data_IF_995005743653
#
_entry.id   IF_995005743653
#
_cell.length_a   1.000
_cell.length_b   1.000
_cell.length_c   1.000
_cell.angle_alpha   90.00
_cell.angle_beta   90.00
_cell.angle_gamma   90.00
#
_symmetry.space_group_name_H-M   'P 1'
#
loop_
_entity.id
_entity.type
_entity.pdbx_description
1 polymer ?
#
# COMPACT_ATOMS: atom_id res chain seq x y z
N UNK A 1 21.37 -14.84 -73.63
CA UNK A 1 20.36 -14.23 -73.49
C UNK A 1 19.46 -15.38 -73.27
N UNK A 2 19.20 -15.13 -71.57
CA UNK A 2 18.32 -16.23 -71.22
C UNK A 2 16.92 -15.93 -70.81
N UNK A 3 16.63 -14.75 -70.61
CA UNK A 3 15.41 -14.11 -70.70
C UNK A 3 14.73 -14.27 -71.70
N UNK A 4 13.54 -14.70 -71.99
CA UNK A 4 12.36 -15.25 -73.32
C UNK A 4 10.85 -14.68 -72.73
N UNK A 5 10.36 -13.85 -73.40
CA UNK A 5 9.43 -13.64 -73.68
C UNK A 5 8.32 -14.29 -74.19
N UNK A 6 7.19 -15.25 -73.89
CA UNK A 6 6.71 -16.23 -74.35
C UNK A 6 5.60 -15.33 -75.13
N UNK A 7 5.23 -16.48 -76.22
CA UNK A 7 3.84 -16.20 -76.94
C UNK A 7 2.45 -15.73 -76.36
N UNK A 8 2.41 -16.11 -75.18
CA UNK A 8 1.23 -16.53 -74.29
C UNK A 8 1.39 -14.72 -73.38
N UNK A 9 2.73 -14.67 -72.96
CA UNK A 9 2.93 -12.69 -72.78
C UNK A 9 2.50 -12.14 -73.53
N UNK A 10 3.05 -12.01 -75.13
CA UNK A 10 3.43 -11.49 -76.07
C UNK A 10 1.35 -11.12 -76.40
N UNK A 11 0.94 -12.03 -76.25
CA UNK A 11 -0.38 -12.04 -76.65
C UNK A 11 -1.13 -11.36 -75.82
N UNK A 12 -1.12 -11.65 -74.15
CA UNK A 12 -1.68 -11.03 -72.97
C UNK A 12 -1.18 -9.00 -73.11
N UNK A 13 0.23 -8.85 -73.21
CA UNK A 13 0.32 -7.75 -73.94
C UNK A 13 -0.45 -7.21 -75.22
N UNK A 14 -0.86 -7.34 -75.97
CA UNK A 14 -1.07 -6.88 -77.54
C UNK A 14 -3.31 -6.77 -76.85
N UNK A 15 -3.50 -7.56 -75.98
CA UNK A 15 -4.73 -7.84 -75.71
C UNK A 15 -5.17 -6.54 -74.33
N UNK A 16 -4.26 -5.99 -73.46
CA UNK A 16 -4.35 -5.25 -72.51
C UNK A 16 -4.41 -3.78 -73.59
N UNK A 17 -3.95 -3.61 -74.77
CA UNK A 17 -3.09 -2.62 -75.69
C UNK A 17 -4.66 -2.39 -75.39
N UNK A 18 -5.50 -3.33 -76.44
CA UNK A 18 -6.57 -3.20 -77.17
C UNK A 18 -7.89 -2.92 -76.42
N UNK A 19 -7.78 -3.46 -75.07
CA UNK A 19 -8.36 -2.91 -73.78
C UNK A 19 -8.04 -1.26 -73.06
N UNK A 20 -6.98 -1.01 -73.77
CA UNK A 20 -7.02 -0.01 -72.98
C UNK A 20 -6.06 -0.13 -71.68
N UNK A 21 -5.40 -1.22 -71.25
CA UNK A 21 -5.32 -1.81 -69.94
C UNK A 21 -3.57 -1.93 -70.06
N UNK A 22 -2.93 -2.31 -68.46
CA UNK A 22 -1.76 -2.51 -68.54
C UNK A 22 -1.98 -3.66 -67.22
N UNK A 23 -1.29 -5.34 -67.73
CA UNK A 23 -1.11 -6.01 -66.87
C UNK A 23 -0.01 -6.48 -65.90
N UNK A 24 -0.01 -6.36 -64.91
CA UNK A 24 1.41 -6.39 -64.00
C UNK A 24 2.03 -7.82 -63.77
N UNK A 25 3.32 -7.68 -63.72
CA UNK A 25 4.27 -8.80 -63.15
C UNK A 25 3.54 -8.93 -61.60
N UNK A 26 2.88 -10.31 -61.25
CA UNK A 26 2.43 -10.43 -59.77
C UNK A 26 3.61 -11.13 -59.09
N UNK A 27 4.25 -12.76 -59.29
CA UNK A 27 4.73 -13.46 -58.89
C UNK A 27 5.84 -13.50 -59.69
N UNK A 28 7.36 -13.76 -58.90
CA UNK A 28 7.88 -14.82 -59.29
C UNK A 28 7.65 -15.81 -58.98
N UNK A 29 8.33 -16.91 -60.01
CA UNK A 29 8.22 -18.48 -59.68
C UNK A 29 9.94 -19.49 -59.67
N UNK A 30 10.70 -19.82 -59.14
CA UNK A 30 11.35 -20.74 -59.06
C UNK A 30 11.45 -22.05 -59.21
N UNK A 31 12.15 -22.49 -60.49
CA UNK A 31 12.41 -23.81 -61.00
C UNK A 31 13.54 -24.66 -60.80
N UNK A 32 13.66 -25.61 -60.57
CA UNK A 32 15.34 -26.38 -60.39
C UNK A 32 15.63 -26.91 -61.73
N UNK A 33 14.52 -26.97 -62.61
CA UNK A 33 15.31 -27.37 -64.10
C UNK A 33 16.24 -26.59 -65.24
N UNK A 34 17.23 -26.24 -65.48
CA UNK A 34 17.83 -25.45 -66.55
C UNK A 34 17.45 -26.19 -67.91
N UNK A 35 17.60 -25.28 -68.97
CA UNK A 35 17.16 -25.40 -70.22
C UNK A 35 17.45 -24.28 -71.48
N UNK A 36 16.87 -24.02 -71.98
CA UNK A 36 16.56 -23.17 -73.23
C UNK A 36 15.52 -22.73 -73.18
N UNK A 37 14.52 -22.09 -72.70
CA UNK A 37 13.44 -21.26 -73.11
C UNK A 37 12.26 -21.52 -74.60
N UNK A 38 11.12 -21.88 -74.65
CA UNK A 38 10.82 -21.68 -75.94
C UNK A 38 9.22 -20.28 -75.90
N UNK A 39 8.98 -20.17 -76.75
CA UNK A 39 8.42 -19.16 -77.58
C UNK A 39 7.19 -19.32 -76.47
N UNK A 40 6.13 -21.03 -77.17
CA UNK A 40 5.14 -21.43 -76.54
C UNK A 40 4.95 -21.56 -74.99
N UNK A 41 5.86 -21.71 -74.44
CA UNK A 41 5.65 -22.14 -73.03
C UNK A 41 4.56 -21.37 -72.05
N UNK A 42 3.95 -21.82 -71.14
CA UNK A 42 2.64 -21.21 -70.70
C UNK A 42 3.50 -21.70 -69.05
N UNK A 43 4.19 -22.87 -69.03
CA UNK A 43 4.57 -22.99 -67.66
C UNK A 43 6.11 -23.26 -67.49
N UNK A 44 6.65 -23.46 -65.98
CA UNK A 44 8.35 -23.82 -65.82
C UNK A 44 8.44 -25.35 -66.07
N UNK A 45 9.19 -26.13 -66.24
CA UNK A 45 9.46 -27.00 -66.66
C UNK A 45 9.25 -27.58 -65.22
N UNK A 46 9.72 -27.25 -64.18
CA UNK A 46 9.90 -28.16 -62.30
C UNK A 46 9.83 -26.58 -61.82
N UNK A 47 8.51 -26.05 -61.61
CA UNK A 47 8.61 -25.13 -60.59
C UNK A 47 8.54 -25.81 -59.34
N UNK A 48 8.97 -25.16 -58.54
CA UNK A 48 9.09 -25.92 -56.75
C UNK A 48 8.45 -24.70 -55.93
N UNK A 49 8.32 -23.30 -56.10
CA UNK A 49 7.96 -22.28 -55.26
C UNK A 49 7.51 -21.13 -56.32
N UNK A 50 6.55 -20.30 -55.58
CA UNK A 50 6.16 -19.11 -56.16
C UNK A 50 5.97 -18.39 -55.11
N UNK A 51 6.14 -17.19 -55.02
CA UNK A 51 5.97 -16.20 -54.22
C UNK A 51 5.40 -14.56 -54.84
N UNK A 52 4.25 -13.71 -54.53
CA UNK A 52 4.37 -12.56 -54.90
C UNK A 52 5.77 -11.89 -55.41
N UNK A 53 5.59 -10.51 -55.56
CA UNK A 53 6.25 -9.37 -55.44
C UNK A 53 5.69 -9.10 -54.62
N UNK A 54 6.95 -8.29 -53.79
CA UNK A 54 7.21 -7.79 -52.60
C UNK A 54 7.58 -6.31 -52.32
N UNK A 55 8.23 -5.75 -53.80
CA UNK A 55 8.69 -4.46 -54.31
C UNK A 55 8.18 -4.56 -55.99
N UNK A 56 7.94 -3.52 -56.46
CA UNK A 56 8.43 -3.05 -57.49
C UNK A 56 8.02 -1.55 -58.04
N UNK A 57 8.86 -1.39 -58.81
CA UNK A 57 9.57 -0.03 -59.95
C UNK A 57 9.76 -0.08 -60.97
N UNK A 58 9.03 1.34 -61.50
CA UNK A 58 9.12 1.66 -62.88
C UNK A 58 10.59 2.42 -63.06
N UNK A 59 11.83 1.98 -63.35
CA UNK A 59 12.96 2.55 -63.69
C UNK A 59 13.05 3.58 -64.51
N UNK A 60 12.74 3.08 -65.96
CA UNK A 60 12.08 4.14 -66.90
C UNK A 60 11.39 3.09 -67.71
N UNK A 61 11.02 3.54 -69.03
CA UNK A 61 10.02 3.25 -69.90
C UNK A 61 10.63 2.27 -70.67
N UNK A 62 9.43 0.79 -70.06
CA UNK A 62 10.12 -0.35 -70.55
C UNK A 62 11.13 -0.83 -70.08
N UNK A 63 11.95 -0.42 -68.40
CA UNK A 63 12.48 -0.92 -67.68
C UNK A 63 11.81 -1.09 -66.32
N UNK A 64 11.53 -2.56 -66.09
CA UNK A 64 10.43 -2.97 -64.85
C UNK A 64 11.94 -3.81 -63.57
N UNK A 65 12.00 -3.05 -62.37
CA UNK A 65 12.48 -3.74 -61.32
C UNK A 65 11.50 -3.70 -60.25
N UNK A 66 11.79 -5.54 -59.79
CA UNK A 66 10.98 -5.98 -58.96
C UNK A 66 11.43 -6.84 -57.95
N UNK A 67 11.23 -6.90 -56.91
CA UNK A 67 11.54 -7.57 -55.70
C UNK A 67 10.73 -9.01 -54.74
N UNK A 68 11.34 -9.82 -54.89
CA UNK A 68 10.17 -10.60 -54.16
C UNK A 68 11.40 -11.07 -52.51
N UNK A 69 10.62 -11.08 -51.37
CA UNK A 69 11.19 -11.96 -50.61
C UNK A 69 11.06 -12.99 -49.90
N UNK A 70 11.94 -14.25 -49.91
CA UNK A 70 11.75 -15.48 -49.52
C UNK A 70 12.07 -15.18 -47.80
N UNK A 71 10.74 -15.50 -47.05
CA UNK A 71 11.73 -15.35 -45.62
C UNK A 71 10.80 -16.57 -44.95
N UNK A 72 10.69 -17.87 -45.72
CA UNK A 72 10.15 -18.59 -45.22
C UNK A 72 11.19 -19.97 -45.01
N UNK A 73 10.42 -21.04 -44.25
CA UNK A 73 11.74 -22.39 -44.56
C UNK A 73 11.99 -23.25 -45.70
N UNK A 74 11.61 -22.47 -46.65
CA UNK A 74 12.03 -23.28 -47.89
C UNK A 74 13.31 -22.73 -48.44
N UNK A 75 14.03 -24.06 -48.61
CA UNK A 75 15.34 -24.36 -49.28
C UNK A 75 15.21 -24.30 -50.98
N UNK A 76 16.38 -23.92 -52.20
CA UNK A 76 16.35 -23.96 -53.19
C UNK A 76 17.60 -23.84 -53.92
N UNK A 77 18.53 -24.32 -54.70
CA UNK A 77 18.92 -23.85 -56.16
C UNK A 77 18.10 -23.78 -57.20
N UNK A 78 18.39 -22.28 -57.58
CA UNK A 78 16.79 -22.18 -58.46
C UNK A 78 17.54 -22.07 -59.47
N UNK A 79 17.12 -22.38 -60.88
CA UNK A 79 18.03 -22.91 -62.73
C UNK A 79 16.77 -22.24 -63.47
N UNK A 80 15.57 -22.15 -62.87
CA UNK A 80 14.51 -21.57 -63.72
C UNK A 80 14.05 -20.22 -62.90
N UNK A 81 13.13 -18.88 -63.80
CA UNK A 81 12.69 -17.97 -63.16
C UNK A 81 11.80 -18.14 -64.22
N UNK A 82 10.09 -17.63 -63.34
CA UNK A 82 9.02 -17.61 -64.38
C UNK A 82 8.76 -16.40 -63.88
N UNK A 83 8.36 -15.13 -64.80
CA UNK A 83 7.55 -13.94 -64.52
C UNK A 83 6.28 -14.18 -64.88
N UNK A 84 5.45 -13.67 -63.43
CA UNK A 84 3.82 -14.13 -63.95
C UNK A 84 3.13 -12.77 -63.58
N UNK A 85 1.96 -12.52 -64.80
CA UNK A 85 1.07 -11.86 -65.07
C UNK A 85 0.15 -11.87 -64.05
N UNK A 86 -0.53 -10.98 -63.21
CA UNK A 86 -2.06 -10.90 -62.78
C UNK A 86 -2.90 -11.41 -63.21
N UNK A 87 -3.20 -11.78 -64.41
CA UNK A 87 -4.03 -13.29 -65.05
C UNK A 87 -3.65 -14.68 -65.02
N UNK A 88 -2.26 -15.04 -64.03
CA UNK A 88 -1.54 -16.14 -64.24
C UNK A 88 -1.07 -16.54 -65.04
N UNK A 89 -1.10 -15.39 -66.57
CA UNK A 89 -0.18 -16.22 -68.05
C UNK A 89 1.25 -15.49 -67.40
N UNK A 90 2.17 -16.60 -67.60
CA UNK A 90 3.73 -16.62 -67.62
C UNK A 90 4.22 -16.21 -68.89
N UNK A 91 4.57 -14.90 -68.48
CA UNK A 91 4.79 -13.53 -69.04
C UNK A 91 6.27 -13.86 -70.03
N UNK A 92 7.47 -14.02 -69.07
CA UNK A 92 8.62 -14.58 -69.56
C UNK A 92 9.46 -15.57 -68.54
N UNK A 93 10.13 -16.48 -69.51
CA UNK A 93 10.57 -17.42 -68.15
C UNK A 93 12.48 -16.86 -68.45
N UNK A 94 13.04 -16.90 -67.74
CA UNK A 94 14.62 -16.89 -67.52
C UNK A 94 15.20 -17.93 -67.17
N UNK A 95 15.50 -19.13 -68.31
CA UNK A 95 16.26 -20.13 -67.87
C UNK A 95 17.93 -20.47 -68.85
N UNK A 96 18.69 -20.81 -68.03
CA UNK A 96 20.29 -20.85 -68.49
C UNK A 96 20.08 -22.61 -68.36
N UNK A 97 20.42 -22.70 -69.74
CA UNK A 97 21.14 -24.52 -69.64
C UNK A 97 22.24 -25.28 -68.63
N UNK A 98 21.25 -25.38 -67.33
CA UNK A 98 21.97 -26.10 -66.24
C UNK A 98 22.66 -25.33 -65.42
N UNK A 99 22.44 -23.81 -65.45
CA UNK A 99 23.05 -22.71 -64.62
C UNK A 99 22.22 -22.21 -63.60
N UNK A 100 22.23 -22.31 -62.29
CA UNK A 100 22.58 -21.69 -61.43
C UNK A 100 22.12 -20.15 -60.74
N UNK A 101 20.44 -19.65 -61.07
CA UNK A 101 20.23 -18.38 -60.97
C UNK A 101 20.20 -18.02 -59.72
N UNK A 102 19.13 -18.45 -58.99
CA UNK A 102 19.40 -18.23 -57.02
C UNK A 102 19.63 -19.35 -56.35
N UNK A 103 19.86 -18.90 -55.14
CA UNK A 103 20.16 -20.00 -54.30
C UNK A 103 19.75 -19.63 -52.60
N UNK A 104 19.12 -20.03 -51.86
CA UNK A 104 18.86 -19.99 -50.42
C UNK A 104 18.68 -21.02 -49.31
N UNK A 105 19.51 -21.19 -48.49
CA UNK A 105 19.43 -21.76 -47.30
C UNK A 105 17.95 -21.83 -46.30
N UNK A 106 18.20 -23.32 -46.07
CA UNK A 106 16.49 -22.90 -45.20
C UNK A 106 17.18 -22.26 -44.17
N UNK A 107 16.02 -21.41 -43.77
CA UNK A 107 15.73 -20.63 -42.31
C UNK A 107 16.44 -19.59 -42.78
N UNK A 108 17.43 -18.77 -43.82
CA UNK A 108 17.73 -17.42 -43.79
C UNK A 108 16.74 -16.76 -44.75
N UNK A 109 16.92 -15.52 -44.82
CA UNK A 109 16.17 -14.87 -45.70
C UNK A 109 16.71 -13.93 -46.65
N UNK A 110 16.15 -14.43 -48.23
CA UNK A 110 16.57 -13.68 -49.16
C UNK A 110 15.74 -13.11 -50.04
N UNK A 111 16.20 -11.79 -50.69
CA UNK A 111 15.72 -11.20 -51.41
C UNK A 111 15.96 -10.87 -53.11
N UNK A 112 15.37 -11.88 -53.55
CA UNK A 112 15.11 -11.27 -55.08
C UNK A 112 15.19 -10.56 -55.79
N UNK A 113 15.92 -9.46 -56.53
CA UNK A 113 15.92 -8.29 -57.39
C UNK A 113 15.84 -8.85 -58.79
N UNK A 114 15.27 -8.56 -59.52
CA UNK A 114 14.90 -8.89 -60.89
C UNK A 114 14.56 -7.61 -61.56
N UNK A 115 15.46 -7.66 -63.08
CA UNK A 115 15.27 -6.46 -63.83
C UNK A 115 14.76 -6.78 -65.44
N UNK A 116 13.90 -6.67 -65.49
CA UNK A 116 13.25 -6.52 -67.08
C UNK A 116 12.86 -5.84 -68.12
N UNK A 117 13.68 -5.45 -68.84
CA UNK A 117 14.12 -4.97 -69.77
C UNK A 117 13.12 -4.96 -71.36
N UNK A 118 11.98 -4.61 -71.09
CA UNK A 118 11.40 -4.41 -72.21
C UNK A 118 11.40 -3.91 -73.48
N UNK A 119 12.49 -2.68 -73.57
CA UNK A 119 12.27 -1.72 -74.53
C UNK A 119 13.08 -2.17 -75.52
N UNK A 120 13.42 -3.89 -75.98
CA UNK A 120 13.70 -4.04 -77.18
C UNK A 120 13.02 -4.82 -77.90
N UNK A 121 11.03 -4.64 -76.85
CA UNK A 121 10.02 -5.40 -77.39
C UNK A 121 8.51 -4.22 -77.37
N UNK A 122 7.78 -4.24 -78.73
CA UNK A 122 6.88 -3.43 -78.47
C UNK A 122 5.98 -3.03 -77.77
N UNK A 123 6.33 -3.80 -76.25
CA UNK A 123 5.56 -3.94 -75.12
C UNK A 123 5.38 -2.74 -74.18
N UNK A 124 4.33 -2.15 -73.94
CA UNK A 124 4.59 -0.40 -73.25
C UNK A 124 3.83 -0.83 -72.08
N UNK A 125 2.78 -1.85 -72.20
CA UNK A 125 1.61 -1.91 -71.10
C UNK A 125 1.95 -3.42 -70.24
N UNK A 126 3.10 -3.51 -69.66
CA UNK A 126 2.83 -4.22 -68.70
C UNK A 126 4.21 -3.32 -67.68
N UNK A 127 3.51 -3.65 -66.46
CA UNK A 127 4.07 -2.84 -65.12
C UNK A 127 4.62 -4.05 -64.09
N UNK A 128 4.59 -3.07 -62.75
CA UNK A 128 5.35 -3.69 -61.43
C UNK A 128 4.53 -2.90 -60.60
N UNK A 129 4.22 -3.71 -59.56
CA UNK A 129 3.44 -2.85 -58.20
C UNK A 129 4.36 -2.36 -57.37
N UNK A 130 4.09 -1.43 -56.95
CA UNK A 130 4.99 -0.48 -56.33
C UNK A 130 4.31 -0.56 -54.85
N UNK A 131 5.30 -1.96 -53.98
CA UNK A 131 5.04 -1.99 -52.69
C UNK A 131 5.71 -1.41 -51.94
N UNK A 132 5.33 -0.53 -50.70
CA UNK A 132 6.06 -0.13 -49.27
C UNK A 132 5.85 -0.88 -48.49
N UNK A 133 7.44 -0.82 -47.33
CA UNK A 133 7.54 -1.64 -46.24
C UNK A 133 6.67 -2.41 -46.00
N UNK A 134 6.47 -3.38 -45.40
CA UNK A 134 5.40 -3.95 -44.56
C UNK A 134 5.36 -3.56 -43.23
N UNK A 135 4.21 -3.85 -42.67
CA UNK A 135 3.64 -3.31 -41.07
C UNK A 135 4.53 -4.59 -40.08
N UNK A 136 4.49 -4.10 -39.08
CA UNK A 136 4.82 -5.18 -38.28
C UNK A 136 3.53 -5.66 -37.87
N UNK A 137 4.10 -7.52 -37.12
CA UNK A 137 2.62 -8.36 -36.94
C UNK A 137 3.52 -9.41 -35.93
N UNK A 138 2.75 -9.55 -35.55
CA UNK A 138 3.40 -10.78 -34.31
C UNK A 138 3.95 -11.76 -34.53
N UNK A 139 4.40 -12.52 -35.64
CA UNK A 139 5.47 -13.09 -36.17
C UNK A 139 6.54 -12.51 -37.46
N UNK A 140 5.94 -11.12 -37.89
CA UNK A 140 7.08 -10.75 -38.72
C UNK A 140 7.48 -9.34 -38.36
N UNK A 141 8.93 -9.36 -38.17
CA UNK A 141 9.34 -7.93 -38.69
C UNK A 141 8.68 -7.10 -39.28
N UNK A 142 8.55 -5.51 -38.71
CA UNK A 142 8.23 -4.60 -39.82
C UNK A 142 8.24 -3.27 -38.98
N UNK A 143 7.52 -2.14 -40.16
CA UNK A 143 6.85 -0.95 -39.09
C UNK A 143 5.91 -1.03 -38.39
N UNK A 144 6.01 -0.75 -37.31
CA UNK A 144 4.73 -0.46 -36.07
C UNK A 144 4.16 0.60 -36.55
N UNK A 145 2.73 0.46 -36.93
CA UNK A 145 1.21 1.13 -36.87
C UNK A 145 0.80 1.55 -35.35
N UNK A 146 1.06 3.56 -35.38
CA UNK A 146 0.02 3.37 -33.87
C UNK A 146 -1.38 3.56 -34.71
N UNK A 147 -2.24 3.09 -33.94
CA UNK A 147 -3.45 3.58 -34.08
C UNK A 147 -4.10 4.75 -33.78
N UNK A 148 -4.71 5.16 -35.14
CA UNK A 148 -5.65 6.32 -34.96
C UNK A 148 -6.43 6.76 -33.91
N UNK A 149 -7.33 7.76 -33.66
CA UNK A 149 -8.32 7.88 -32.48
C UNK A 149 -9.23 6.99 -32.99
N UNK A 150 -9.48 6.92 -34.39
CA UNK A 150 -10.67 6.22 -34.75
C UNK A 150 -10.38 4.40 -34.86
N UNK A 151 -9.16 4.29 -35.05
CA UNK A 151 -8.84 2.89 -34.75
C UNK A 151 -9.23 2.43 -33.40
N UNK A 152 -8.76 3.31 -32.22
CA UNK A 152 -8.88 3.04 -30.88
C UNK A 152 -10.28 3.34 -30.32
N UNK A 153 -10.88 3.81 -31.14
CA UNK A 153 -12.18 3.68 -30.83
C UNK A 153 -13.20 2.43 -31.75
N UNK A 154 -12.88 1.98 -32.35
CA UNK A 154 -13.11 0.90 -33.31
C UNK A 154 -12.80 -0.59 -32.20
N UNK A 155 -11.58 -0.35 -31.97
CA UNK A 155 -11.14 -1.21 -31.06
C UNK A 155 -10.89 -3.12 -31.44
N UNK A 156 -10.75 -3.03 -32.98
CA UNK A 156 -10.53 -4.26 -33.61
C UNK A 156 -8.97 -4.10 -34.23
N UNK A 157 -8.49 -3.36 -34.02
CA UNK A 157 -7.30 -3.05 -35.25
C UNK A 157 -5.92 -4.01 -34.06
N UNK A 158 -5.83 -5.16 -34.04
CA UNK A 158 -4.64 -5.42 -33.18
C UNK A 158 -2.75 -5.68 -33.92
N UNK A 159 -3.34 -4.93 -35.07
CA UNK A 159 -1.88 -4.66 -36.03
C UNK A 159 -1.49 -2.88 -35.38
N UNK A 160 -1.89 -2.80 -34.10
CA UNK A 160 -1.42 -1.30 -34.12
C UNK A 160 -1.09 -0.86 -32.75
N UNK A 161 -0.78 0.15 -32.07
CA UNK A 161 -0.27 0.42 -30.89
C UNK A 161 -0.59 1.25 -30.20
N UNK A 162 -1.63 1.72 -29.48
CA UNK A 162 -2.32 2.70 -28.40
C UNK A 162 -0.99 3.78 -28.06
N UNK A 163 -1.14 5.05 -27.69
CA UNK A 163 -0.46 5.95 -27.49
C UNK A 163 -0.96 6.04 -26.13
N UNK A 164 -0.05 6.64 -25.00
CA UNK A 164 -0.29 7.02 -23.69
C UNK A 164 -1.65 7.98 -23.58
N UNK A 165 -1.66 9.24 -24.57
CA UNK A 165 -2.66 10.30 -24.87
C UNK A 165 -3.71 9.41 -25.21
N UNK A 166 -3.99 8.25 -26.51
CA UNK A 166 -5.40 7.45 -26.91
C UNK A 166 -5.56 6.59 -25.95
N UNK A 167 -4.32 5.94 -24.34
CA UNK A 167 -4.95 4.90 -23.75
C UNK A 167 -5.91 5.83 -22.57
N UNK A 168 -5.28 7.24 -21.84
CA UNK A 168 -6.02 8.48 -21.28
C UNK A 168 -7.69 8.60 -22.35
N UNK A 169 -7.34 9.20 -23.43
CA UNK A 169 -8.63 9.28 -23.99
C UNK A 169 -9.59 7.68 -24.01
N UNK A 170 -8.86 6.59 -24.01
CA UNK A 170 -10.06 5.46 -24.12
C UNK A 170 -10.57 5.24 -22.62
N UNK A 171 -9.71 5.63 -21.65
CA UNK A 171 -9.92 5.73 -20.41
C UNK A 171 -11.18 6.97 -19.96
N UNK A 172 -11.40 7.73 -20.68
CA UNK A 172 -12.07 8.88 -21.10
C UNK A 172 -12.02 9.50 -19.48
N UNK A 173 -10.99 10.10 -19.40
CA UNK A 173 -10.33 10.30 -18.06
C UNK A 173 -9.19 11.68 -18.17
N UNK A 174 -9.49 12.67 -17.41
CA UNK A 174 -8.50 13.52 -17.62
C UNK A 174 -6.73 13.69 -17.66
N UNK A 175 -7.14 12.67 -16.70
CA UNK A 175 -5.68 11.19 -16.13
C UNK A 175 -6.25 10.07 -15.92
N UNK A 176 -5.40 9.14 -15.88
CA UNK A 176 -6.08 7.52 -15.25
C UNK A 176 -6.26 7.66 -14.06
N UNK A 177 -6.30 8.45 -13.08
CA UNK A 177 -6.24 8.65 -11.73
C UNK A 177 -7.74 8.05 -11.19
N UNK A 178 -8.64 8.37 -11.49
CA UNK A 178 -10.49 8.41 -10.64
C UNK A 178 -10.83 6.54 -10.68
N UNK A 179 -10.59 6.07 -12.11
CA UNK A 179 -10.80 5.02 -11.61
C UNK A 179 -10.27 3.79 -11.55
N UNK A 180 -8.55 4.26 -11.20
CA UNK A 180 -7.15 3.40 -10.54
C UNK A 180 -7.67 3.35 -9.18
N UNK A 181 -7.88 4.59 -8.79
CA UNK A 181 -8.22 5.43 -7.19
C UNK A 181 -9.48 4.25 -7.23
N UNK A 182 -10.97 4.83 -7.56
CA UNK A 182 -11.93 3.68 -7.15
C UNK A 182 -11.92 2.47 -7.05
N UNK A 183 -11.31 1.74 -8.38
CA UNK A 183 -11.28 0.13 -8.35
C UNK A 183 -10.14 -0.33 -7.73
N UNK A 184 -9.08 -0.03 -7.69
CA UNK A 184 -7.96 -0.48 -6.68
C UNK A 184 -7.61 -0.04 -5.09
N UNK A 185 -7.41 1.29 -4.88
CA UNK A 185 -7.19 2.42 -4.15
C UNK A 185 -8.46 2.00 -2.99
N UNK A 186 -10.02 1.84 -3.08
CA UNK A 186 -11.03 1.94 -2.52
C UNK A 186 -11.00 0.64 -2.01
N UNK A 187 -10.86 -0.59 -2.63
CA UNK A 187 -10.50 -1.83 -2.17
C UNK A 187 -9.34 -1.90 -1.14
N UNK A 188 -8.06 -1.77 -1.62
CA UNK A 188 -6.89 -1.04 -0.68
C UNK A 188 -6.95 -0.72 0.43
N UNK A 189 -7.91 0.74 0.37
CA UNK A 189 -7.67 1.09 1.49
C UNK A 189 -9.05 0.49 2.29
N UNK A 190 -10.04 -0.35 2.07
CA UNK A 190 -10.49 -0.99 2.84
C UNK A 190 -9.45 -2.52 3.59
N UNK A 191 -8.63 -2.72 3.15
CA UNK A 191 -7.79 -3.51 3.98
C UNK A 191 -6.61 -3.12 4.59
N UNK A 192 -6.71 -2.00 4.39
CA UNK A 192 -5.85 -1.12 5.33
C UNK A 192 -6.56 -0.53 6.56
N UNK A 193 -7.41 0.19 6.62
CA UNK A 193 -8.59 0.59 7.35
C UNK A 193 -10.18 -0.23 6.93
N UNK A 194 -10.00 -1.27 7.93
CA UNK A 194 -11.31 -2.04 7.55
C UNK A 194 -13.06 -1.17 8.44
N UNK A 195 -14.12 -1.36 8.05
CA UNK A 195 -15.56 -0.81 8.18
C UNK A 195 -15.36 -1.80 9.68
N UNK A 196 -16.10 -0.31 10.68
CA UNK A 196 -16.15 -0.76 11.84
C UNK A 196 -14.56 -0.38 13.11
N UNK A 197 -13.68 -0.15 12.53
CA UNK A 197 -12.45 0.16 13.79
C UNK A 197 -12.72 1.62 13.82
N UNK A 198 -12.39 1.87 14.81
CA UNK A 198 -12.26 3.05 15.50
C UNK A 198 -11.03 3.99 15.10
N UNK A 199 -11.47 5.08 14.62
CA UNK A 199 -10.29 6.38 14.62
C UNK A 199 -10.16 7.38 15.46
N UNK A 200 -9.34 8.15 15.89
CA UNK A 200 -9.36 9.37 16.00
C UNK A 200 -9.12 10.28 15.36
N UNK A 201 -10.21 11.39 15.68
CA UNK A 201 -10.53 12.78 14.54
C UNK A 201 -10.70 13.95 15.50
N UNK A 202 -9.61 14.91 15.04
CA UNK A 202 -9.41 16.01 15.70
C UNK A 202 -10.22 17.26 15.37
N UNK A 203 -11.43 17.03 15.04
CA UNK A 203 -12.01 18.04 14.43
C UNK A 203 -13.93 17.51 15.26
N UNK A 204 -14.66 18.14 15.42
CA UNK A 204 -15.93 18.25 15.79
C UNK A 204 -17.10 17.70 14.70
N UNK A 205 -16.29 17.85 13.71
CA UNK A 205 -17.23 17.34 12.28
C UNK A 205 -16.97 15.74 11.63
N UNK A 206 -17.42 14.80 11.84
CA UNK A 206 -16.74 13.36 10.98
C UNK A 206 -17.10 13.73 9.73
N UNK A 207 -15.68 13.23 8.35
CA UNK A 207 -15.72 13.34 7.59
C UNK A 207 -17.45 13.02 7.03
N UNK A 208 -17.62 13.14 5.72
CA UNK A 208 -18.72 12.32 4.49
C UNK A 208 -18.28 11.09 4.47
N UNK A 209 -19.27 10.20 5.11
CA UNK A 209 -18.96 8.69 5.44
C UNK A 209 -18.72 8.16 6.32
N UNK A 210 -18.42 8.79 7.07
CA UNK A 210 -17.98 8.56 8.49
C UNK A 210 -19.18 9.36 9.74
N UNK A 211 -18.82 8.31 10.74
CA UNK A 211 -19.77 8.72 11.95
C UNK A 211 -19.50 8.50 13.28
N UNK A 212 -19.28 9.78 13.95
CA UNK A 212 -19.17 9.98 15.51
C UNK A 212 -19.36 8.64 16.32
N UNK A 213 -18.98 8.12 16.97
CA UNK A 213 -19.10 6.73 18.21
C UNK A 213 -19.69 6.92 19.27
N UNK A 214 -20.72 7.49 19.51
CA UNK A 214 -21.55 8.12 20.21
C UNK A 214 -23.06 7.01 20.88
N UNK A 215 -22.96 5.96 20.94
CA UNK A 215 -24.44 5.21 21.06
C UNK A 215 -25.67 4.91 20.28
N UNK A 216 -25.37 5.65 18.96
CA UNK A 216 -26.19 5.47 18.00
C UNK A 216 -26.58 4.32 17.56
N UNK A 217 -27.76 4.07 16.94
CA UNK A 217 -28.12 3.24 16.01
C UNK A 217 -27.59 3.61 14.42
N UNK A 218 -27.64 2.39 13.78
CA UNK A 218 -27.59 2.27 12.59
C UNK A 218 -28.53 1.18 11.64
N UNK A 219 -28.67 2.28 10.36
CA UNK A 219 -29.51 0.85 9.33
C UNK A 219 -28.49 0.04 9.05
N UNK A 220 -28.68 -1.70 9.11
CA UNK A 220 -27.79 -2.37 8.98
C UNK A 220 -28.40 -3.05 7.16
N UNK A 221 -29.17 -2.63 6.63
CA UNK A 221 -29.49 -3.17 5.64
C UNK A 221 -28.61 -1.76 4.58
N UNK A 222 -28.68 -0.96 5.02
CA UNK A 222 -27.66 0.41 4.52
C UNK A 222 -26.38 -0.16 4.47
N UNK A 223 -25.96 -0.41 6.09
CA UNK A 223 -24.02 -0.41 6.34
C UNK A 223 -24.34 -2.24 6.41
N UNK A 224 -24.23 -3.33 5.71
CA UNK A 224 -23.93 -4.47 6.08
C UNK A 224 -22.72 -4.77 6.43
N UNK A 225 -21.61 -4.40 5.96
CA UNK A 225 -20.34 -4.37 6.40
C UNK A 225 -19.85 -4.17 8.15
N UNK A 226 -20.59 -2.66 8.27
CA UNK A 226 -20.89 -2.27 9.71
C UNK A 226 -21.12 -3.16 10.51
N UNK A 227 -22.91 -3.98 9.62
CA UNK A 227 -23.38 -4.80 10.85
C UNK A 227 -22.70 -5.95 10.98
N UNK A 228 -21.56 -6.32 10.29
CA UNK A 228 -20.53 -7.43 10.34
C UNK A 228 -20.05 -7.31 11.78
N UNK A 229 -19.71 -6.21 11.96
CA UNK A 229 -18.81 -6.06 13.48
C UNK A 229 -19.34 -5.18 14.51
N UNK A 230 -20.76 -4.55 14.28
CA UNK A 230 -21.47 -4.35 14.90
C UNK A 230 -23.32 -4.74 14.91
N UNK A 231 -23.70 -6.10 15.11
CA UNK A 231 -24.91 -6.80 14.97
C UNK A 231 -26.12 -6.62 15.53
N UNK A 232 -25.85 -5.27 16.75
CA UNK A 232 -26.64 -4.85 17.34
C UNK A 232 -27.09 -3.81 16.66
N UNK A 233 -26.76 -3.50 15.49
CA UNK A 233 -27.06 -2.46 14.98
C UNK A 233 -26.74 -1.09 15.66
N UNK A 234 -26.23 -1.26 16.51
CA UNK A 234 -25.66 0.14 17.18
C UNK A 234 -24.13 0.34 17.59
N UNK A 235 -23.21 1.69 17.23
CA UNK A 235 -22.21 2.12 17.30
C UNK A 235 -21.61 2.14 18.64
N UNK A 236 -20.85 1.73 19.41
CA UNK A 236 -20.77 1.43 20.84
C UNK A 236 -20.18 3.33 21.13
N UNK A 237 -20.72 3.50 22.34
CA UNK A 237 -19.92 4.74 23.26
C UNK A 237 -18.69 5.00 23.28
N UNK A 238 -18.00 5.49 22.57
CA UNK A 238 -16.13 5.85 23.18
C UNK A 238 -16.12 7.40 23.66
N UNK A 239 -17.04 7.83 23.98
CA UNK A 239 -17.09 9.29 24.56
C UNK A 239 -15.88 9.23 26.21
N UNK A 240 -15.22 9.16 26.47
CA UNK A 240 -13.87 9.38 27.53
C UNK A 240 -13.37 7.90 27.48
N UNK A 241 -13.57 6.99 26.60
CA UNK A 241 -12.98 5.68 26.39
C UNK A 241 -11.63 6.26 25.65
N UNK A 242 -10.42 4.95 26.10
CA UNK A 242 -9.47 4.59 25.44
C UNK A 242 -9.34 3.06 25.41
N UNK A 243 -8.89 2.78 24.08
CA UNK A 243 -8.84 1.39 23.52
C UNK A 243 -7.19 0.86 24.65
N UNK A 244 -7.52 -0.61 24.57
CA UNK A 244 -6.51 -1.47 25.05
C UNK A 244 -7.06 -2.75 24.43
N UNK A 245 -5.65 -3.64 24.27
CA UNK A 245 -5.60 -5.27 23.82
C UNK A 245 -6.08 -6.09 24.63
N UNK A 246 -7.28 -6.86 23.81
CA UNK A 246 -7.86 -7.47 25.00
C UNK A 246 -7.41 -8.61 25.21
N UNK A 247 -7.31 -9.13 26.41
CA UNK A 247 -6.58 -10.36 27.34
C UNK A 247 -7.48 -11.56 26.63
N UNK A 248 -7.06 -12.94 25.88
CA UNK A 248 -7.43 -13.97 26.07
C UNK A 248 -8.88 -14.54 25.96
N UNK A 249 -9.72 -14.33 27.71
CA UNK A 249 -10.86 -14.53 28.22
C UNK A 249 -11.60 -13.13 27.95
N UNK A 250 -11.05 -12.35 27.85
CA UNK A 250 -12.12 -11.20 27.81
C UNK A 250 -12.86 -10.88 26.43
N UNK A 251 -14.12 -10.58 26.42
CA UNK A 251 -14.96 -10.70 25.42
C UNK A 251 -14.49 -9.26 24.87
N UNK A 252 -14.56 -8.95 23.44
CA UNK A 252 -14.11 -7.42 22.71
C UNK A 252 -15.40 -6.40 22.52
N UNK A 253 -14.77 -5.38 23.33
CA UNK A 253 -15.81 -4.20 23.42
C UNK A 253 -16.28 -3.99 24.74
N UNK A 254 -15.81 -4.84 25.46
CA UNK A 254 -16.75 -4.90 26.77
C UNK A 254 -15.82 -3.27 27.79
N UNK A 255 -16.84 -2.91 28.60
CA UNK A 255 -16.21 -1.41 28.99
C UNK A 255 -16.13 -1.58 30.49
N UNK A 256 -14.92 -1.26 30.65
CA UNK A 256 -14.30 -1.27 31.94
C UNK A 256 -14.44 0.08 32.69
N UNK A 257 -14.54 0.48 33.74
CA UNK A 257 -13.68 2.03 34.60
C UNK A 257 -12.42 1.31 35.12
N UNK A 258 -11.46 2.94 34.85
CA UNK A 258 -10.18 2.45 35.46
C UNK A 258 -10.36 2.47 36.48
N UNK A 259 -9.35 1.59 37.26
CA UNK A 259 -8.95 1.49 38.54
C UNK A 259 -7.66 1.96 39.12
N UNK A 260 -7.39 1.99 40.11
CA UNK A 260 -6.15 2.52 41.08
C UNK A 260 -5.51 0.89 41.02
N UNK A 261 -4.29 0.70 40.46
CA UNK A 261 -3.84 -0.17 40.75
C UNK A 261 -3.48 0.12 42.47
N UNK A 262 -3.17 -1.50 43.05
CA UNK A 262 -2.92 -2.15 43.81
C UNK A 262 -1.47 -1.56 44.47
N UNK A 263 -1.90 -0.68 45.95
CA UNK A 263 0.03 -0.35 46.43
C UNK A 263 -0.24 -0.14 47.61
N UNK A 264 0.36 0.09 48.49
CA UNK A 264 0.46 0.67 50.24
C UNK A 264 1.66 1.71 50.69
N UNK A 265 1.15 1.79 51.76
CA UNK A 265 2.44 3.18 52.14
C UNK A 265 3.75 2.53 53.03
N UNK A 266 4.42 1.91 52.63
CA UNK A 266 5.42 1.35 53.19
C UNK A 266 6.17 2.70 54.13
N UNK A 267 6.56 1.65 55.33
CA UNK A 267 6.87 2.63 56.35
C UNK A 267 5.80 3.46 57.55
N UNK A 268 4.56 2.98 57.58
CA UNK A 268 3.55 3.56 57.99
C UNK A 268 3.56 2.79 59.58
N UNK A 269 3.59 3.55 60.24
CA UNK A 269 3.39 2.62 61.81
C UNK A 269 2.88 3.94 62.70
N UNK A 270 1.70 3.14 63.36
CA UNK A 270 1.22 3.57 64.92
C UNK A 270 1.37 2.60 65.78
N UNK A 271 2.27 3.24 66.98
CA UNK A 271 3.03 2.33 68.01
C UNK A 271 2.05 3.09 69.42
N UNK A 272 1.76 2.08 69.92
CA UNK A 272 1.22 2.02 72.01
C UNK A 272 2.63 2.82 72.13
N UNK A 273 2.61 3.73 73.47
CA UNK A 273 3.46 4.37 74.33
C UNK A 273 3.13 4.00 75.30
N UNK A 274 3.67 3.22 76.72
CA UNK A 274 3.67 3.15 77.70
C UNK A 274 4.57 4.07 78.88
N UNK A 275 4.12 5.53 79.36
CA UNK A 275 4.87 6.44 80.05
C UNK A 275 5.33 6.03 81.40
N UNK A 276 5.03 4.61 81.79
CA UNK A 276 5.39 4.04 82.74
C UNK A 276 4.76 4.51 84.22
N UNK A 277 5.79 5.10 85.17
CA UNK A 277 5.60 5.53 86.43
C UNK A 277 6.55 7.03 86.75
N UNK A 278 5.07 7.95 87.00
CA UNK A 278 5.59 8.98 87.30
C UNK A 278 6.06 9.52 88.99
N UNK A 279 6.93 9.92 89.65
CA UNK A 279 6.69 10.18 91.32
C UNK A 279 6.69 11.95 91.55
N UNK A 280 5.93 12.43 92.45
CA UNK A 280 5.71 13.80 93.02
C UNK A 280 6.85 13.69 93.35
N UNK A 281 7.52 15.45 93.75
CA UNK A 281 8.22 16.30 94.51
C UNK A 281 8.17 15.58 96.09
N UNK A 282 9.56 15.49 96.73
CA UNK A 282 9.38 15.20 98.14
C UNK A 282 10.00 16.73 99.09
N UNK A 283 9.18 18.26 98.70
CA UNK A 283 10.13 19.00 99.35
C UNK A 283 8.52 19.63 99.98
N UNK A 284 8.63 20.66 101.20
CA UNK A 284 7.88 21.36 101.66
C UNK A 284 7.82 21.09 102.97
N UNK A 285 8.51 20.01 103.60
CA UNK A 285 8.96 19.65 105.11
C UNK A 285 9.53 20.64 106.24
N UNK A 286 8.69 21.43 106.60
CA UNK A 286 8.59 22.58 107.41
C UNK A 286 7.91 22.17 109.00
N UNK A 287 8.34 22.95 110.04
CA UNK A 287 8.46 22.75 111.19
C UNK A 287 7.66 23.93 111.87
N UNK A 288 7.29 23.87 112.91
CA UNK A 288 6.91 25.42 113.52
C UNK A 288 7.47 25.64 115.12
N UNK A 289 7.92 26.48 115.42
CA UNK A 289 8.66 26.86 116.40
C UNK A 289 7.13 27.56 117.37
N UNK A 290 6.73 26.78 118.32
CA UNK A 290 6.30 27.40 119.73
C UNK A 290 7.54 28.44 120.25
N UNK A 291 6.83 29.73 120.60
CA UNK A 291 7.54 30.90 121.67
C UNK A 291 6.84 31.18 123.11
N UNK A 292 7.31 30.89 123.83
CA UNK A 292 7.37 31.18 125.02
C UNK A 292 6.17 30.30 125.68
N UNK A 293 6.84 29.26 125.96
CA UNK A 293 6.21 28.41 127.50
C UNK A 293 7.29 28.96 128.67
N UNK A 294 6.50 29.61 129.49
CA UNK A 294 7.13 29.88 130.79
C UNK A 294 7.49 28.68 131.37
N UNK A 295 8.13 28.14 131.84
CA UNK A 295 8.22 26.90 132.50
C UNK A 295 8.17 27.03 134.26
N UNK A 296 6.74 27.63 135.00
CA UNK A 296 6.84 27.42 136.09
C UNK A 296 7.29 26.65 136.54
N UNK A 297 8.33 26.35 137.37
CA UNK A 297 8.91 25.39 138.16
C UNK A 297 7.90 25.18 139.28
N UNK A 298 6.97 25.16 139.55
CA UNK A 298 6.15 24.54 141.11
C UNK A 298 6.72 24.15 141.76
N UNK A 299 7.87 24.70 142.69
CA UNK A 299 8.01 24.15 143.91
C UNK A 299 6.95 25.13 144.59
N UNK A 300 5.98 24.05 145.62
CA UNK A 300 5.38 25.33 146.49
C UNK A 300 6.11 25.36 147.83
N UNK A 301 6.01 26.54 147.91
CA UNK A 301 5.95 27.24 148.97
C UNK A 301 6.72 28.69 149.12
N UNK A 302 5.55 29.58 149.31
CA UNK A 302 5.80 31.19 149.01
C UNK A 302 5.81 31.74 150.17
N UNK A 303 7.11 32.39 150.14
CA UNK A 303 7.12 33.49 151.00
C UNK A 303 8.45 34.31 150.68
N UNK A 304 8.19 35.64 150.02
CA UNK A 304 8.79 36.99 150.61
C UNK A 304 10.13 37.45 149.27
N UNK A 305 9.50 38.70 149.14
CA UNK A 305 10.39 39.91 148.72
C UNK A 305 11.67 39.37 147.77
N UNK A 306 11.25 39.94 146.60
CA UNK A 306 12.28 40.89 145.73
C UNK A 306 13.30 39.62 144.67
N UNK A 307 12.66 38.70 143.96
CA UNK A 307 13.71 37.45 143.29
C UNK A 307 13.54 37.80 142.20
N UNK A 308 14.64 38.20 140.99
CA UNK A 308 14.15 37.95 139.43
C UNK A 308 14.61 36.42 139.55
N UNK A 309 12.93 36.16 139.17
CA UNK A 309 12.89 34.49 138.52
C UNK A 309 14.20 34.27 137.47
N UNK A 310 15.32 33.05 136.85
CA UNK A 310 16.00 33.11 135.58
C UNK A 310 14.83 32.07 135.06
N UNK A 311 14.27 33.03 134.02
CA UNK A 311 13.65 32.04 133.37
C UNK A 311 14.39 31.77 132.11
N UNK A 312 14.57 30.24 132.19
CA UNK A 312 15.72 29.48 130.84
C UNK A 312 14.47 29.69 129.90
N UNK A 313 14.64 29.77 128.33
CA UNK A 313 13.80 30.15 127.43
C UNK A 313 13.99 28.37 126.69
N UNK A 314 13.04 27.60 126.81
CA UNK A 314 13.06 26.56 125.98
C UNK A 314 12.22 26.77 124.81
N UNK A 315 13.02 26.48 123.59
CA UNK A 315 12.52 26.17 122.47
C UNK A 315 12.02 24.69 122.32
N UNK A 316 10.77 24.52 122.04
CA UNK A 316 9.70 23.45 121.61
C UNK A 316 9.42 23.93 119.97
N UNK A 317 9.33 22.43 119.59
CA UNK A 317 9.16 22.08 117.82
C UNK A 317 8.70 21.18 117.77
N UNK A 318 6.87 21.24 117.34
CA UNK A 318 6.31 20.13 116.54
C UNK A 318 7.57 19.13 115.97
N UNK A 319 7.95 18.09 115.79
CA UNK A 319 7.96 16.81 115.17
C UNK A 319 7.71 16.62 113.73
N UNK A 320 8.49 15.93 113.01
CA UNK A 320 8.65 16.14 111.36
C UNK A 320 7.88 14.23 111.11
N UNK A 321 7.30 14.08 110.44
CA UNK A 321 7.21 13.39 109.74
C UNK A 321 8.08 12.89 108.54
N UNK A 322 8.91 13.55 107.95
CA UNK A 322 9.42 13.52 106.99
C UNK A 322 8.62 13.87 105.34
N UNK A 323 9.61 14.17 104.25
CA UNK A 323 8.95 14.06 103.41
C UNK A 323 9.26 12.93 102.33
N UNK A 324 8.02 12.78 101.94
CA UNK A 324 7.36 11.32 101.26
C UNK A 324 7.03 11.82 99.89
N UNK A 325 6.81 10.84 98.49
CA UNK A 325 6.66 10.87 97.53
C UNK A 325 5.15 10.00 97.10
N UNK A 326 4.47 10.28 96.05
CA UNK A 326 3.93 9.24 95.56
C UNK A 326 4.09 8.91 94.28
N UNK A 327 3.79 7.32 93.80
CA UNK A 327 4.29 7.10 92.25
C UNK A 327 2.83 6.88 91.93
N UNK A 328 2.66 7.71 90.54
CA UNK A 328 1.63 7.63 90.07
C UNK A 328 2.31 6.56 88.68
N UNK A 329 1.12 5.44 88.12
CA UNK A 329 1.53 4.66 87.30
C UNK A 329 0.23 5.58 86.02
N UNK A 330 0.92 5.53 84.71
CA UNK A 330 0.33 6.48 83.85
C UNK A 330 0.14 4.98 82.65
N UNK A 331 0.68 4.27 82.61
CA UNK A 331 0.42 3.07 81.67
C UNK A 331 0.08 3.26 80.38
N UNK A 332 -0.07 2.28 79.37
CA UNK A 332 -0.22 2.03 77.96
C UNK A 332 -1.53 3.27 77.73
N UNK A 333 -1.36 3.65 76.09
CA UNK A 333 -2.07 4.12 75.39
C UNK A 333 -2.13 4.06 74.28
N UNK A 334 -2.97 3.97 73.41
CA UNK A 334 -2.96 4.31 72.13
C UNK A 334 -3.68 4.72 71.50
N UNK A 335 -3.04 5.14 69.62
CA UNK A 335 -3.24 6.33 68.82
C UNK A 335 -4.24 5.81 67.86
N UNK A 336 -5.63 6.31 67.59
CA UNK A 336 -6.56 6.31 66.32
C UNK A 336 -5.32 6.59 64.90
N UNK A 337 -5.80 6.56 63.60
CA UNK A 337 -5.26 7.09 62.64
C UNK A 337 -6.41 6.74 61.32
N UNK A 338 -7.02 7.66 60.84
CA UNK A 338 -7.95 8.18 59.81
C UNK A 338 -7.15 8.78 58.42
N UNK A 339 -6.97 7.32 57.26
CA UNK A 339 -6.31 7.62 56.18
C UNK A 339 -8.14 8.47 55.20
N UNK A 340 -7.79 9.91 55.21
CA UNK A 340 -8.29 10.63 54.18
C UNK A 340 -8.64 10.15 52.88
N UNK A 341 -9.85 10.41 51.90
CA UNK A 341 -9.56 10.19 50.35
C UNK A 341 -9.16 11.03 49.79
N UNK A 342 -8.34 10.39 48.68
CA UNK A 342 -7.05 11.59 48.15
C UNK A 342 -7.02 11.23 46.81
N UNK A 343 -7.43 11.86 46.20
CA UNK A 343 -7.67 11.98 44.30
C UNK A 343 -8.13 13.00 43.65
N UNK A 344 -8.51 12.67 42.26
CA UNK A 344 -9.22 12.79 40.84
C UNK A 344 -10.30 12.08 41.12
N UNK A 345 -11.71 12.36 40.74
CA UNK A 345 -12.88 11.94 40.37
C UNK A 345 -12.61 10.81 39.46
N UNK A 346 -11.63 10.52 38.64
CA UNK A 346 -11.12 9.77 37.57
C UNK A 346 -9.75 9.37 37.64
N UNK A 347 -8.78 8.30 37.90
CA UNK A 347 -7.58 8.24 36.93
C UNK A 347 -7.47 7.96 35.76
N UNK A 348 -6.29 9.13 35.95
CA UNK A 348 -6.74 9.64 34.53
C UNK A 348 -4.66 9.70 34.05
N UNK A 349 -4.80 8.93 32.79
CA UNK A 349 -2.59 9.80 32.24
C UNK A 349 -3.04 11.09 31.45
N UNK A 350 -2.03 11.56 30.87
CA UNK A 350 -1.42 12.57 29.70
C UNK A 350 -2.49 12.02 28.69
N UNK A 351 -3.21 12.61 28.52
CA UNK A 351 -3.94 12.08 26.67
C UNK A 351 -4.74 13.38 26.28
N UNK A 352 -5.21 13.53 24.88
CA UNK A 352 -5.47 14.61 24.38
C UNK A 352 -7.31 14.22 23.95
N UNK A 353 -8.21 14.85 24.15
CA UNK A 353 -9.38 14.66 23.45
C UNK A 353 -9.93 15.04 21.94
N UNK A 354 -10.09 13.80 21.67
CA UNK A 354 -10.48 13.12 19.83
C UNK A 354 -12.20 12.74 19.66
N UNK A 355 -12.60 13.08 18.88
CA UNK A 355 -13.57 12.65 18.44
C UNK A 355 -13.67 11.13 18.05
N UNK A 356 -14.37 9.82 18.40
CA UNK A 356 -13.91 8.92 17.89
C UNK A 356 -14.99 8.26 16.83
N UNK A 357 -14.71 8.46 15.48
CA UNK A 357 -14.93 7.89 14.29
C UNK A 357 -15.16 6.85 13.77
N UNK A 358 -16.15 6.17 12.99
CA UNK A 358 -16.35 4.86 12.47
C UNK A 358 -16.64 5.12 10.96
N UNK A 359 -15.72 3.91 10.00
CA UNK A 359 -16.33 4.46 8.89
C UNK A 359 -17.94 3.85 8.53
N UNK A 360 -18.41 3.91 8.12
CA UNK A 360 -20.22 3.82 7.63
C UNK A 360 -20.24 2.48 6.35
N UNK A 361 -19.64 3.11 5.76
CA UNK A 361 -19.37 2.28 4.27
C UNK A 361 -20.38 1.65 3.63
#
# INVERSE_FOLDING_TARGET
MSLLITDAGIAASIRAGELGTSYKIAEISIGTEGYTPTVTQTTLRNEIYRKPITRGELVSLGQLHFETVWDGIEEFEGKELGYWLDDGTLFAVDSRDGEVITYKQRDTVVIEACELHLSASTIDNISVELVGTPSATEERAGIAKIATTKLVDEGENDTSFLTVKKLVYSLSVPHIIDKLVSNLWLKLAAKIFPVGAAIPWFTDIAPQGFAVMKNQAFNKAVYPELAKVFPSGVIPDMRGCGVIGKDNNEAIGSYEEGQVKRHGHPNSAVRSTNLGNKNTNTTGNHRHGLRNGYNANANSNNNSFQGSATYKNVSRYSEYAGNHYHSVSIGSHAHSVSIALYGALKNTINHRKVNWIVRMA
#
